data_IF_335851478638
#
_entry.id   IF_335851478638
#
_cell.length_a   1.000
_cell.length_b   1.000
_cell.length_c   1.000
_cell.angle_alpha   90.00
_cell.angle_beta   90.00
_cell.angle_gamma   90.00
#
_symmetry.space_group_name_H-M   'P 1'
#
loop_
_entity.id
_entity.type
_entity.pdbx_description
1 polymer ?
#
# COMPACT_ATOMS: atom_id res chain seq x y z
N UNK A 1 -0.83 8.66 -1.14
CA UNK A 1 -1.10 9.62 -2.07
C UNK A 1 0.37 10.70 -2.38
N UNK A 2 0.16 11.36 -1.18
CA UNK A 2 1.51 12.61 -1.26
C UNK A 2 3.11 11.24 -1.03
N UNK A 3 3.14 10.75 -0.70
CA UNK A 3 4.56 9.69 -0.58
C UNK A 3 4.65 9.37 -2.35
N UNK A 4 4.01 8.79 -2.24
CA UNK A 4 4.30 8.46 -4.27
C UNK A 4 5.14 9.44 -5.45
N UNK A 5 4.31 10.86 -4.34
CA UNK A 5 4.83 12.08 -5.38
C UNK A 5 6.58 12.38 -5.09
N UNK A 6 6.81 12.00 -3.49
CA UNK A 6 8.08 12.49 -3.49
C UNK A 6 9.07 11.60 -4.03
N UNK A 7 9.17 10.68 -4.47
CA UNK A 7 10.07 9.81 -4.89
C UNK A 7 10.06 10.10 -6.59
N UNK A 8 8.75 10.57 -7.13
CA UNK A 8 9.09 10.68 -8.51
C UNK A 8 9.66 12.41 -8.43
N UNK A 9 9.30 13.44 -7.43
CA UNK A 9 10.34 14.59 -7.47
C UNK A 9 11.68 14.49 -6.97
N UNK A 10 12.14 13.47 -6.41
CA UNK A 10 13.56 13.38 -5.82
C UNK A 10 14.34 12.82 -7.25
N UNK A 11 13.71 11.65 -7.49
CA UNK A 11 14.60 11.09 -8.64
C UNK A 11 14.50 11.88 -9.97
N UNK A 12 13.69 13.12 -10.67
CA UNK A 12 13.46 14.38 -11.34
C UNK A 12 14.81 15.27 -10.70
N UNK A 13 14.83 15.87 -9.73
CA UNK A 13 15.84 16.60 -8.86
C UNK A 13 17.00 16.05 -9.39
N UNK A 14 17.37 14.57 -8.59
CA UNK A 14 18.64 13.65 -8.92
C UNK A 14 19.18 13.77 -10.65
N UNK A 15 18.36 13.72 -11.39
CA UNK A 15 18.46 13.47 -13.11
C UNK A 15 18.74 14.94 -13.68
N UNK A 16 18.29 16.41 -12.51
CA UNK A 16 18.11 17.18 -12.90
C UNK A 16 17.27 17.87 -14.20
N UNK A 17 16.00 16.89 -14.18
CA UNK A 17 15.00 17.63 -15.16
C UNK A 17 14.27 18.99 -14.69
N UNK A 18 13.95 19.89 -15.66
CA UNK A 18 13.13 20.83 -15.06
C UNK A 18 11.77 20.15 -15.55
N UNK A 19 10.39 20.71 -14.59
CA UNK A 19 9.38 20.81 -14.59
C UNK A 19 8.88 21.01 -16.09
N UNK A 20 8.05 20.55 -16.80
CA UNK A 20 7.35 20.35 -18.01
C UNK A 20 5.91 19.74 -18.02
N UNK A 21 5.26 20.01 -19.19
CA UNK A 21 3.91 19.51 -18.92
C UNK A 21 4.23 17.94 -19.25
N UNK A 22 5.48 17.56 -19.77
CA UNK A 22 5.22 16.11 -19.76
C UNK A 22 5.83 15.04 -18.68
N UNK A 23 6.40 16.10 -17.89
CA UNK A 23 6.64 15.65 -16.40
C UNK A 23 5.00 15.64 -15.64
N UNK A 24 4.07 16.65 -15.89
CA UNK A 24 2.79 16.71 -15.28
C UNK A 24 2.56 15.43 -15.51
N UNK A 25 1.80 15.24 -16.68
CA UNK A 25 1.14 13.66 -16.96
C UNK A 25 2.12 12.32 -16.61
N UNK A 26 3.49 12.45 -16.24
CA UNK A 26 3.71 11.34 -15.72
C UNK A 26 3.60 11.03 -14.03
N UNK A 27 3.55 12.22 -13.70
CA UNK A 27 2.65 12.21 -12.17
C UNK A 27 1.43 11.95 -12.22
N UNK A 28 0.97 12.42 -13.06
CA UNK A 28 -0.60 11.76 -12.91
C UNK A 28 -1.12 10.61 -13.50
N UNK A 29 -0.12 10.03 -14.06
CA UNK A 29 0.01 8.73 -14.37
C UNK A 29 0.13 8.05 -12.88
N UNK A 30 1.35 8.32 -12.17
CA UNK A 30 1.74 7.82 -11.30
C UNK A 30 0.74 7.87 -9.86
N UNK A 31 0.10 8.61 -9.78
CA UNK A 31 -1.31 9.30 -8.93
C UNK A 31 -2.62 7.95 -9.42
N UNK A 32 -2.61 7.93 -10.40
CA UNK A 32 -3.32 6.91 -10.78
C UNK A 32 -3.04 5.60 -10.42
N UNK A 33 -2.03 4.78 -10.26
CA UNK A 33 -1.42 3.55 -10.13
C UNK A 33 -1.33 3.48 -8.41
N UNK A 34 -1.03 4.80 -8.18
CA UNK A 34 -0.64 4.85 -6.94
C UNK A 34 -1.70 4.33 -5.83
N UNK A 35 -3.04 5.35 -6.34
CA UNK A 35 -4.79 5.13 -6.39
C UNK A 35 -5.00 3.97 -6.08
N UNK A 36 -5.07 3.02 -7.50
CA UNK A 36 -5.25 1.86 -7.41
C UNK A 36 -4.84 0.99 -6.30
N UNK A 37 -3.22 0.67 -6.54
CA UNK A 37 -2.61 0.12 -5.18
C UNK A 37 -3.50 0.20 -3.93
N UNK A 38 -3.16 1.64 -3.08
CA UNK A 38 -4.05 1.85 -1.97
C UNK A 38 -5.39 1.23 -1.82
N UNK A 39 -6.08 1.51 -2.66
CA UNK A 39 -7.40 0.92 -2.92
C UNK A 39 -7.46 -1.02 -2.71
N UNK A 40 -6.94 -1.28 -3.71
CA UNK A 40 -6.54 -2.70 -3.57
C UNK A 40 -6.22 -3.87 -2.31
N UNK A 41 -4.85 -2.66 -1.87
CA UNK A 41 -4.50 -3.17 -0.36
C UNK A 41 -5.59 -2.98 0.58
N UNK A 42 -6.02 -2.00 1.12
CA UNK A 42 -7.57 -2.11 1.78
C UNK A 42 -8.08 -2.72 1.47
N UNK A 43 -8.71 -3.16 0.60
CA UNK A 43 -9.59 -4.68 0.13
C UNK A 43 -9.13 -6.09 0.94
N UNK A 44 -7.99 -6.51 0.27
CA UNK A 44 -7.57 -7.26 0.84
C UNK A 44 -7.24 -7.69 2.05
N UNK A 45 -6.89 -6.32 2.90
CA UNK A 45 -6.60 -6.17 4.30
C UNK A 45 -7.73 -6.42 5.03
N UNK A 46 -9.33 -6.21 4.72
CA UNK A 46 -10.13 -6.42 5.06
C UNK A 46 -10.75 -7.53 5.07
N UNK A 47 -10.54 -7.96 3.86
CA UNK A 47 -10.98 -9.86 3.23
C UNK A 47 -10.61 -10.45 4.39
N UNK A 48 -8.65 -10.28 4.28
CA UNK A 48 -8.15 -11.30 5.21
C UNK A 48 -8.78 -10.98 7.21
N UNK A 49 -8.87 -9.61 7.30
CA UNK A 49 -9.54 -9.61 8.26
C UNK A 49 -11.05 -10.42 8.56
N UNK A 50 -12.28 -10.37 7.32
CA UNK A 50 -12.85 -10.66 7.57
C UNK A 50 -12.93 -11.72 8.11
N UNK A 51 -12.09 -13.01 7.13
CA UNK A 51 -11.82 -14.18 7.04
C UNK A 51 -11.31 -14.80 8.78
N UNK A 52 -10.64 -14.04 9.03
CA UNK A 52 -10.05 -14.52 10.49
C UNK A 52 -11.10 -14.45 11.64
N UNK A 53 -11.72 -13.07 11.63
CA UNK A 53 -13.06 -12.97 12.46
C UNK A 53 -14.15 -14.35 12.82
N UNK A 54 -14.64 -14.75 11.07
CA UNK A 54 -15.29 -15.93 10.80
C UNK A 54 -14.70 -17.30 10.99
N UNK A 55 -13.17 -17.41 11.10
CA UNK A 55 -13.30 -18.60 11.54
C UNK A 55 -12.95 -18.48 13.30
N UNK A 56 -12.48 -17.47 14.04
CA UNK A 56 -12.43 -17.40 15.70
C UNK A 56 -14.10 -17.79 15.98
N UNK A 57 -14.62 -17.66 15.10
CA UNK A 57 -16.52 -17.18 15.86
C UNK A 57 -16.60 -18.76 15.47
N UNK A 58 -16.61 -19.88 14.40
CA UNK A 58 -16.93 -20.71 14.25
C UNK A 58 -16.16 -21.90 15.75
N UNK A 59 -14.75 -21.61 15.68
CA UNK A 59 -13.90 -22.36 16.51
C UNK A 59 -14.34 -21.70 18.06
N UNK A 60 -15.17 -20.80 18.48
CA UNK A 60 -15.62 -20.37 19.37
C UNK A 60 -14.80 -19.75 20.78
N UNK A 61 -13.93 -18.97 19.99
CA UNK A 61 -12.68 -18.34 20.13
C UNK A 61 -12.95 -16.75 20.13
N UNK A 62 -12.41 -16.08 21.03
CA UNK A 62 -12.35 -14.45 21.51
C UNK A 62 -11.47 -14.46 20.00
N UNK A 63 -11.62 -13.46 19.18
CA UNK A 63 -10.96 -12.41 18.41
C UNK A 63 -9.40 -11.70 19.15
N UNK A 64 -8.38 -12.03 18.85
CA UNK A 64 -7.05 -11.67 19.63
C UNK A 64 -6.33 -10.69 18.90
N UNK A 65 -5.50 -9.52 19.31
CA UNK A 65 -4.46 -8.71 18.88
C UNK A 65 -3.63 -9.82 18.31
N UNK A 66 -3.24 -10.93 18.66
CA UNK A 66 -2.19 -11.82 17.90
C UNK A 66 -2.84 -12.45 16.64
N UNK A 67 -4.49 -12.69 16.87
CA UNK A 67 -5.31 -13.16 15.60
C UNK A 67 -5.29 -11.61 14.29
N UNK A 68 -4.87 -10.80 14.95
CA UNK A 68 -5.38 -9.56 14.17
C UNK A 68 -4.27 -8.74 13.32
N UNK A 69 -2.75 -9.17 13.90
CA UNK A 69 -1.57 -8.87 13.32
C UNK A 69 -1.48 -10.45 12.18
N UNK A 70 -1.99 -11.77 12.81
CA UNK A 70 -1.72 -12.72 11.61
C UNK A 70 -2.58 -12.14 10.56
N UNK A 71 -3.94 -11.95 10.85
CA UNK A 71 -4.51 -11.49 9.02
C UNK A 71 -4.19 -10.07 8.67
N UNK A 72 -3.34 -9.36 9.31
CA UNK A 72 -2.62 -8.38 8.37
C UNK A 72 -1.22 -8.74 7.70
N UNK A 73 -0.97 -9.56 8.37
CA UNK A 73 0.20 -10.17 7.43
C UNK A 73 0.01 -11.18 6.96
N UNK A 74 -1.17 -11.78 6.59
CA UNK A 74 -1.30 -12.94 5.62
C UNK A 74 -1.98 -12.06 4.44
N UNK A 75 -2.71 -11.28 4.92
CA UNK A 75 -3.44 -9.98 3.56
C UNK A 75 -2.21 -9.32 2.96
N UNK A 76 -0.98 -8.79 3.86
CA UNK A 76 0.12 -7.73 2.61
C UNK A 76 0.73 -9.08 1.96
N UNK A 77 1.79 -10.16 2.89
CA UNK A 77 1.95 -10.99 1.87
C UNK A 77 1.58 -11.80 0.97
N UNK A 78 0.44 -11.83 0.66
CA UNK A 78 -1.03 -12.29 -0.04
C UNK A 78 -0.66 -11.31 -1.31
N UNK A 79 -0.58 -10.14 -1.00
CA UNK A 79 -0.41 -8.80 -1.83
C UNK A 79 0.97 -8.67 -2.45
N UNK A 80 1.93 -8.91 -1.93
CA UNK A 80 3.40 -8.55 -2.39
C UNK A 80 3.62 -9.12 -3.49
N UNK A 81 3.65 -10.24 -3.48
CA UNK A 81 3.45 -11.12 -4.90
C UNK A 81 3.22 -10.30 -6.05
N UNK A 82 1.74 -10.44 -6.61
CA UNK A 82 1.26 -9.43 -7.66
C UNK A 82 1.97 -7.95 -7.94
N UNK A 83 1.46 -7.40 -6.51
CA UNK A 83 2.34 -6.07 -6.93
C UNK A 83 4.18 -5.84 -7.15
N UNK A 84 4.70 -6.87 -7.00
CA UNK A 84 5.79 -6.62 -7.31
C UNK A 84 5.91 -6.90 -9.05
N UNK A 85 5.52 -8.14 -9.34
CA UNK A 85 5.30 -8.53 -10.59
C UNK A 85 4.58 -7.27 -11.64
N UNK A 86 3.66 -6.70 -10.98
CA UNK A 86 3.15 -5.40 -12.24
C UNK A 86 4.16 -3.95 -12.10
N UNK A 87 5.17 -4.21 -10.79
CA UNK A 87 5.82 -2.79 -10.47
C UNK A 87 7.17 -3.23 -11.02
N UNK A 88 7.83 -4.59 -11.37
CA UNK A 88 8.80 -4.82 -12.16
C UNK A 88 8.53 -5.05 -13.72
N UNK A 89 7.52 -5.37 -14.43
CA UNK A 89 6.87 -5.27 -15.74
C UNK A 89 7.47 -4.04 -16.17
N UNK A 90 6.32 -2.76 -15.37
CA UNK A 90 6.20 -1.33 -15.92
C UNK A 90 8.10 -1.02 -15.43
N UNK A 91 8.37 -0.88 -14.59
CA UNK A 91 10.38 -0.69 -14.50
C UNK A 91 10.72 -1.00 -15.77
N UNK A 92 10.75 -2.31 -16.23
CA UNK A 92 11.11 -3.18 -16.81
C UNK A 92 10.93 -2.68 -18.44
N UNK A 93 9.42 -2.11 -18.46
CA UNK A 93 9.55 -1.67 -19.98
C UNK A 93 9.48 0.14 -20.16
N UNK A 94 9.53 0.92 -18.85
CA UNK A 94 10.21 2.05 -18.72
C UNK A 94 11.67 2.43 -19.02
N UNK A 95 12.58 1.65 -18.51
CA UNK A 95 13.78 1.48 -18.26
C UNK A 95 14.75 1.45 -20.27
N UNK A 96 14.48 1.15 -20.84
CA UNK A 96 14.96 1.37 -22.27
C UNK A 96 14.70 2.57 -22.99
N UNK A 97 13.43 3.26 -22.35
CA UNK A 97 13.29 4.38 -22.78
C UNK A 97 14.52 5.70 -21.85
N UNK A 98 15.35 5.28 -20.80
CA UNK A 98 15.58 6.21 -20.43
C UNK A 98 16.73 6.38 -21.31
N UNK A 99 17.63 5.41 -21.85
CA UNK A 99 18.47 5.13 -22.79
C UNK A 99 18.47 5.29 -24.60
N UNK A 100 17.14 5.84 -24.38
CA UNK A 100 16.65 5.97 -26.11
C UNK A 100 17.11 6.88 -26.54
N UNK A 101 17.71 7.08 -27.51
CA UNK A 101 18.16 8.56 -28.61
C UNK A 101 17.88 8.14 -29.46
N UNK A 102 17.20 9.79 -29.68
CA UNK A 102 16.50 9.80 -30.76
C UNK A 102 15.15 11.31 -30.87
N UNK A 103 14.50 11.35 -31.81
CA UNK A 103 13.82 12.88 -32.13
C UNK A 103 12.51 12.58 -30.88
N UNK A 104 12.28 12.95 -29.96
CA UNK A 104 11.19 12.78 -29.38
C UNK A 104 11.34 11.88 -27.93
N UNK A 105 12.52 10.94 -27.75
CA UNK A 105 12.92 10.70 -26.55
C UNK A 105 13.23 11.28 -25.73
N UNK A 106 13.27 12.61 -25.72
CA UNK A 106 13.16 13.72 -24.51
C UNK A 106 12.19 13.63 -23.90
N UNK A 107 10.82 13.82 -24.43
CA UNK A 107 9.71 13.62 -24.02
C UNK A 107 9.27 12.45 -22.97
N UNK A 108 9.84 11.26 -23.66
CA UNK A 108 8.73 10.20 -23.37
C UNK A 108 10.28 9.97 -22.12
N UNK A 109 11.24 10.51 -21.64
CA UNK A 109 12.25 10.09 -20.86
C UNK A 109 11.42 10.89 -19.53
N UNK A 110 11.50 12.41 -19.79
CA UNK A 110 10.33 13.43 -19.19
C UNK A 110 9.33 12.69 -18.37
N UNK A 111 8.33 11.14 -18.86
CA UNK A 111 7.51 11.42 -18.55
C UNK A 111 7.87 9.93 -17.82
N UNK A 112 8.81 9.20 -18.36
CA UNK A 112 9.56 8.00 -17.99
C UNK A 112 9.87 8.16 -16.30
N UNK A 113 10.66 9.00 -16.01
CA UNK A 113 11.78 9.75 -14.44
C UNK A 113 10.72 9.77 -13.55
N UNK A 114 9.51 10.55 -13.55
CA UNK A 114 8.64 10.47 -12.58
C UNK A 114 7.72 9.46 -12.10
N UNK A 115 7.68 8.54 -13.07
CA UNK A 115 7.19 7.42 -12.70
C UNK A 115 7.83 6.19 -12.40
N UNK A 116 9.08 6.04 -12.87
CA UNK A 116 9.86 5.08 -12.24
C UNK A 116 10.09 5.33 -10.77
N UNK A 117 10.53 6.77 -10.15
CA UNK A 117 10.51 6.65 -9.43
C UNK A 117 10.23 6.70 -8.21
N UNK A 118 8.83 7.33 -8.58
CA UNK A 118 7.42 7.34 -8.05
C UNK A 118 6.83 5.95 -7.74
N UNK A 119 7.02 5.23 -8.58
CA UNK A 119 6.83 3.60 -8.46
C UNK A 119 7.31 3.12 -7.40
N UNK A 120 9.04 3.30 -7.10
CA UNK A 120 9.46 2.39 -6.27
C UNK A 120 9.15 3.04 -4.83
N UNK A 121 9.42 4.51 -4.51
CA UNK A 121 8.92 4.71 -3.51
C UNK A 121 7.56 4.55 -3.12
N UNK A 122 6.30 4.52 -3.99
CA UNK A 122 4.95 3.92 -3.42
C UNK A 122 5.04 2.46 -3.08
N UNK A 123 5.53 1.83 -3.90
CA UNK A 123 5.32 0.48 -3.44
C UNK A 123 6.24 -0.04 -2.07
N UNK A 124 7.50 0.59 -1.79
CA UNK A 124 8.42 0.45 -0.57
C UNK A 124 7.38 1.09 0.42
N UNK A 125 6.80 2.43 0.29
CA UNK A 125 5.89 2.79 1.06
C UNK A 125 4.75 2.20 1.80
N UNK A 126 3.87 1.89 0.31
CA UNK A 126 2.44 0.95 0.75
C UNK A 126 2.49 -0.36 1.29
N UNK A 127 3.82 -0.81 0.83
CA UNK A 127 3.85 -2.34 1.55
C UNK A 127 4.35 -1.98 3.38
N UNK A 128 4.85 -0.99 3.81
CA UNK A 128 5.07 -0.53 4.88
C UNK A 128 3.74 -0.18 5.59
N UNK A 129 3.37 1.17 5.08
CA UNK A 129 2.80 1.59 6.03
C UNK A 129 1.33 1.82 5.62
N UNK A 130 0.63 1.05 4.59
CA UNK A 130 -0.68 0.64 4.79
C UNK A 130 -0.84 -0.48 5.68
N UNK A 131 -0.26 -1.70 5.94
CA UNK A 131 -0.67 -2.70 7.16
C UNK A 131 0.24 -1.90 8.13
N UNK A 132 0.42 -1.23 8.27
CA UNK A 132 1.04 -0.85 9.96
C UNK A 132 -0.06 0.38 10.70
N UNK A 133 -0.56 0.95 9.45
CA UNK A 133 -1.68 2.09 9.88
C UNK A 133 -3.05 1.64 10.02
N UNK A 134 -2.93 0.40 9.18
CA UNK A 134 -4.46 -0.80 9.26
C UNK A 134 -4.59 -0.77 10.68
N UNK A 135 -3.10 -1.79 11.01
CA UNK A 135 -3.14 -2.30 12.52
C UNK A 135 -3.31 -1.48 13.58
N UNK A 136 -2.56 -0.35 13.34
CA UNK A 136 -2.92 0.68 14.28
C UNK A 136 -4.29 1.25 14.92
N UNK A 137 -4.95 1.08 13.58
CA UNK A 137 -6.78 1.90 13.68
C UNK A 137 -7.34 0.57 14.16
N UNK A 138 -7.14 -0.74 13.52
CA UNK A 138 -7.93 -2.15 14.07
C UNK A 138 -7.78 -1.81 15.38
N UNK A 139 -6.20 -1.85 15.49
CA UNK A 139 -5.52 -1.97 17.00
C UNK A 139 -6.60 -1.32 18.11
N UNK A 140 -7.01 -0.11 17.93
CA UNK A 140 -7.46 0.91 18.85
C UNK A 140 -9.46 0.75 19.02
N UNK A 141 -9.68 0.26 17.79
CA UNK A 141 -11.20 -0.44 17.72
C UNK A 141 -10.98 -1.68 18.74
N UNK A 142 -10.40 -2.23 18.88
CA UNK A 142 -10.52 -3.76 19.36
C UNK A 142 -10.37 -3.30 21.08
N UNK A 143 -9.41 -2.43 21.08
CA UNK A 143 -9.32 -1.86 22.76
C UNK A 143 -10.65 -0.91 23.16
N UNK A 144 -11.32 -0.07 22.13
CA UNK A 144 -12.52 0.92 22.86
C UNK A 144 -13.55 -0.33 22.78
N UNK A 145 -13.74 -1.67 22.03
CA UNK A 145 -14.47 -2.55 22.25
C UNK A 145 -14.72 -3.46 23.38
N UNK A 146 -13.14 -3.61 24.12
CA UNK A 146 -12.85 -4.34 25.28
C UNK A 146 -13.34 -3.49 26.51
N UNK A 147 -13.35 -1.64 26.53
CA UNK A 147 -14.03 -1.13 27.12
C UNK A 147 -15.67 -1.22 27.57
N UNK A 148 -16.48 -1.67 26.63
CA UNK A 148 -17.76 -1.37 26.62
C UNK A 148 -18.03 -2.47 26.91
N UNK A 149 -17.64 -3.49 27.09
CA UNK A 149 -17.78 -5.10 27.69
C UNK A 149 -17.86 -5.05 29.21
N UNK A 150 -19.31 -4.61 29.66
CA UNK A 150 -19.64 -4.39 31.41
C UNK A 150 -18.47 -6.06 32.06
N UNK A 151 -17.96 -5.92 33.01
CA UNK A 151 -17.84 -7.27 33.57
C UNK A 151 -18.48 -8.30 33.66
N UNK A 152 -19.03 -9.54 33.52
CA UNK A 152 -20.24 -10.31 33.44
C UNK A 152 -20.37 -10.22 35.26
N UNK A 153 -21.30 -9.29 35.70
CA UNK A 153 -22.11 -9.76 37.23
C UNK A 153 -21.65 -10.84 37.81
N UNK A 154 -21.32 -10.68 38.86
CA UNK A 154 -20.99 -11.84 39.60
C UNK A 154 -21.32 -13.10 39.77
N UNK A 155 -20.74 -14.15 39.72
CA UNK A 155 -21.06 -15.71 40.22
C UNK A 155 -22.12 -15.27 41.67
N UNK A 156 -22.77 -16.00 41.91
CA UNK A 156 -23.70 -15.98 43.10
C UNK A 156 -22.28 -16.91 44.10
N UNK A 157 -22.00 -16.75 45.12
CA UNK A 157 -21.27 -17.82 46.15
C UNK A 157 -22.52 -18.48 46.58
N UNK A 158 -22.53 -19.79 46.04
CA UNK A 158 -23.19 -20.82 47.09
C UNK A 158 -21.95 -21.54 47.63
#
# INVERSE_FOLDING_TARGET
MPFALVGGVWLMAWMHFNMSVAVAVGFIALAGVAAETGVVMLIYLDHALTERRTRCASEGRAFTRDDLRAAIMAGAVERVRPKMMTVTAIIAGLLPILWSHGTGSELMQRIAVPMIGGMVSSTVLTLIVIPAVYGLIKGWELERARQHIPAPAGRPAE
#
